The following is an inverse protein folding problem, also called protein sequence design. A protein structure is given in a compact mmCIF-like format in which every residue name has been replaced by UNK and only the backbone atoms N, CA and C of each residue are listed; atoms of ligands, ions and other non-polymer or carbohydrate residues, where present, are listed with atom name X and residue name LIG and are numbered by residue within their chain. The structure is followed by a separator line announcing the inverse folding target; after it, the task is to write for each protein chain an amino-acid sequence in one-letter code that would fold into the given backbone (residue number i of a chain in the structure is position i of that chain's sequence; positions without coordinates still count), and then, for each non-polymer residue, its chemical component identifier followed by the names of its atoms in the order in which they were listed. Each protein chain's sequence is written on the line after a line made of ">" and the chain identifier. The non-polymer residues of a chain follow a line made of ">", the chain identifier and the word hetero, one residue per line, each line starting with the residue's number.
data_IF_974194196228
#
_entry.id   IF_974194196228
#
_cell.length_a   1.000
_cell.length_b   1.000
_cell.length_c   1.000
_cell.angle_alpha   90.00
_cell.angle_beta   90.00
_cell.angle_gamma   90.00
#
_symmetry.space_group_name_H-M   'P 1'
#
loop_
_entity.id
_entity.type
_entity.pdbx_description
1 polymer ?
#
# COMPACT_ATOMS: atom_id res chain seq x y z
N UNK A 1 5.61 42.31 24.74
CA UNK A 1 4.08 41.48 25.02
C UNK A 1 4.71 41.25 25.76
N UNK A 2 3.43 41.72 26.74
CA UNK A 2 3.63 41.00 28.57
C UNK A 2 2.32 39.78 28.33
N UNK A 3 3.66 39.05 29.03
CA UNK A 3 3.20 37.53 29.07
C UNK A 3 1.97 37.50 30.27
N UNK A 4 0.64 37.26 29.95
CA UNK A 4 0.00 36.90 31.22
C UNK A 4 -0.34 38.68 31.74
N UNK A 5 -0.22 39.20 31.44
CA UNK A 5 -0.22 40.88 31.92
C UNK A 5 0.90 40.88 33.21
N UNK A 6 1.80 40.71 33.09
CA UNK A 6 3.10 40.33 33.94
C UNK A 6 4.23 40.95 33.20
N UNK A 7 4.51 41.48 33.44
CA UNK A 7 5.63 42.13 32.96
C UNK A 7 6.76 41.60 33.61
N UNK A 8 8.29 42.09 33.02
CA UNK A 8 9.53 41.66 33.52
C UNK A 8 9.28 42.16 35.26
N UNK A 9 9.10 43.83 35.28
CA UNK A 9 9.30 44.12 36.98
C UNK A 9 8.10 42.99 38.10
N UNK A 10 7.12 42.49 37.77
CA UNK A 10 6.36 41.76 38.51
C UNK A 10 6.71 40.65 38.22
N UNK A 11 7.24 39.89 37.19
CA UNK A 11 8.19 38.92 37.79
C UNK A 11 9.59 38.93 38.82
N UNK A 12 9.87 39.90 38.97
CA UNK A 12 11.43 39.63 39.89
C UNK A 12 10.58 40.18 40.92
N UNK A 13 9.21 40.82 41.54
CA UNK A 13 8.66 40.51 42.60
C UNK A 13 7.90 39.83 43.09
N UNK A 14 7.70 39.23 41.91
CA UNK A 14 7.30 37.37 42.68
C UNK A 14 8.40 36.59 43.45
N UNK A 15 9.10 36.42 42.08
CA UNK A 15 10.98 36.16 42.48
C UNK A 15 11.14 36.17 44.16
N UNK A 16 11.12 37.82 44.76
CA UNK A 16 11.55 38.20 45.50
C UNK A 16 10.40 37.55 46.38
N UNK A 17 9.54 37.53 46.58
CA UNK A 17 8.79 36.93 47.56
C UNK A 17 8.51 35.44 47.98
N UNK A 18 8.75 34.62 46.71
CA UNK A 18 8.86 33.54 47.06
C UNK A 18 10.33 33.02 47.07
N UNK A 19 11.28 33.45 47.16
CA UNK A 19 12.82 33.47 47.54
C UNK A 19 12.11 33.84 49.31
N UNK A 20 11.76 35.15 49.31
CA UNK A 20 11.41 35.24 51.38
C UNK A 20 10.74 33.73 51.80
N UNK A 21 9.33 33.62 51.77
CA UNK A 21 8.96 32.60 51.75
C UNK A 21 9.41 31.42 51.77
N UNK A 22 10.15 30.86 50.50
CA UNK A 22 10.85 29.69 50.60
C UNK A 22 12.24 29.27 51.41
N UNK A 23 12.85 30.77 51.50
CA UNK A 23 14.37 30.75 51.60
C UNK A 23 15.28 30.67 49.94
N UNK A 24 16.03 31.86 50.33
CA UNK A 24 17.33 31.93 49.02
C UNK A 24 17.82 30.68 48.97
N UNK A 25 18.63 30.10 50.11
CA UNK A 25 18.99 28.74 50.18
C UNK A 25 18.17 27.25 50.00
N UNK A 26 17.06 27.44 50.03
CA UNK A 26 15.89 26.36 49.60
C UNK A 26 15.54 26.53 47.96
N UNK A 27 15.15 27.72 47.37
CA UNK A 27 14.74 27.98 46.06
C UNK A 27 15.42 27.21 44.96
N UNK A 28 16.85 26.93 45.28
CA UNK A 28 17.93 26.47 44.22
C UNK A 28 17.96 24.61 44.47
N UNK A 29 17.38 24.47 45.66
CA UNK A 29 18.04 23.00 46.30
C UNK A 29 16.21 22.75 45.77
N UNK A 30 15.60 22.62 45.82
CA UNK A 30 13.76 22.54 45.44
C UNK A 30 14.31 22.35 43.57
N UNK A 31 14.50 23.47 42.82
CA UNK A 31 14.86 23.22 41.61
C UNK A 31 15.86 22.22 41.14
N UNK A 32 16.64 22.12 41.89
CA UNK A 32 17.53 21.21 41.63
C UNK A 32 16.90 19.42 41.67
N UNK A 33 15.91 19.42 42.90
CA UNK A 33 14.90 18.30 42.58
C UNK A 33 14.40 18.03 41.64
N UNK A 34 13.59 18.94 41.62
CA UNK A 34 12.79 19.26 40.20
C UNK A 34 13.49 18.89 38.75
N UNK A 35 14.44 19.27 38.51
CA UNK A 35 15.19 19.36 37.46
C UNK A 35 15.65 18.28 37.76
N UNK A 36 16.64 16.83 38.71
CA UNK A 36 16.70 15.41 38.44
C UNK A 36 15.57 14.92 38.32
N UNK A 37 14.10 14.76 38.69
CA UNK A 37 12.71 14.57 37.94
C UNK A 37 12.69 15.22 36.33
N UNK A 38 12.52 16.05 36.04
CA UNK A 38 12.27 16.54 34.42
C UNK A 38 13.47 15.40 33.77
N UNK A 39 14.27 15.65 33.96
CA UNK A 39 15.83 14.72 33.64
C UNK A 39 15.74 13.32 33.28
N UNK A 40 15.12 12.69 34.44
CA UNK A 40 14.68 11.28 34.70
C UNK A 40 13.35 10.56 33.79
N UNK A 41 12.50 11.88 33.70
CA UNK A 41 11.57 11.72 33.09
C UNK A 41 11.68 12.28 31.29
N UNK A 42 12.81 12.75 31.03
CA UNK A 42 13.03 13.13 29.39
C UNK A 42 13.78 11.87 28.97
N UNK A 43 15.04 11.19 30.00
CA UNK A 43 15.49 10.44 29.94
C UNK A 43 14.60 8.97 29.24
N UNK A 44 13.32 8.90 30.17
CA UNK A 44 12.57 7.74 30.24
C UNK A 44 11.67 7.79 28.25
N UNK A 45 11.18 9.08 27.76
CA UNK A 45 10.83 9.65 27.30
C UNK A 45 11.54 9.72 26.36
N UNK A 46 12.84 9.67 26.15
CA UNK A 46 13.69 9.49 24.92
C UNK A 46 14.05 8.04 24.38
N UNK A 47 13.83 7.15 25.60
CA UNK A 47 14.32 5.52 25.46
C UNK A 47 13.21 5.26 24.52
N UNK A 48 11.82 5.24 25.06
CA UNK A 48 10.60 4.99 24.67
C UNK A 48 10.68 5.38 23.04
N UNK A 49 10.79 6.84 23.06
CA UNK A 49 11.06 7.18 21.50
C UNK A 49 11.75 6.43 20.39
N UNK A 50 13.09 6.20 21.41
CA UNK A 50 14.19 5.61 20.09
C UNK A 50 13.66 3.83 20.09
N UNK A 51 12.76 3.52 21.08
CA UNK A 51 12.52 2.32 21.01
C UNK A 51 11.34 2.29 20.10
N UNK A 52 10.77 2.81 19.52
CA UNK A 52 9.28 3.15 18.85
C UNK A 52 9.63 3.99 17.40
N UNK A 53 10.70 4.27 17.44
CA UNK A 53 11.73 4.63 16.06
C UNK A 53 12.28 3.58 15.72
N UNK A 54 13.64 2.70 16.14
CA UNK A 54 13.63 1.76 15.90
C UNK A 54 12.68 0.80 15.33
N UNK A 55 11.44 0.29 15.76
CA UNK A 55 10.63 -0.89 15.50
C UNK A 55 9.91 -0.04 14.33
N UNK A 56 9.78 1.25 14.22
CA UNK A 56 8.65 1.70 13.01
C UNK A 56 9.55 1.54 12.06
N UNK A 57 11.13 2.11 12.11
CA UNK A 57 12.14 1.85 11.15
C UNK A 57 11.97 0.33 10.25
N UNK A 58 12.25 -0.45 11.37
CA UNK A 58 12.35 -1.82 11.34
C UNK A 58 10.88 -2.50 10.05
N UNK A 59 10.00 -2.00 10.78
CA UNK A 59 8.55 -2.26 9.86
C UNK A 59 8.68 -1.71 8.61
N UNK A 60 8.82 0.00 8.89
CA UNK A 60 8.82 0.49 7.32
C UNK A 60 10.03 0.21 6.07
N UNK A 61 10.67 -0.89 6.69
CA UNK A 61 12.07 -1.28 5.29
C UNK A 61 10.88 -2.62 5.01
N UNK A 62 10.14 -2.85 6.18
CA UNK A 62 9.37 -4.74 5.72
C UNK A 62 8.70 -4.43 5.00
N UNK A 63 7.43 -3.03 5.35
CA UNK A 63 6.53 -2.40 4.25
C UNK A 63 7.49 -2.40 2.67
N UNK A 64 8.47 -1.54 2.76
CA UNK A 64 8.90 -1.08 1.28
C UNK A 64 9.68 -2.22 0.55
N UNK A 65 10.03 -3.73 1.48
CA UNK A 65 10.51 -5.17 0.59
C UNK A 65 9.16 -5.33 0.12
N UNK A 66 7.86 -5.47 0.82
CA UNK A 66 6.55 -5.97 0.67
C UNK A 66 6.06 -5.24 -1.12
N UNK A 67 6.36 -3.87 -0.89
CA UNK A 67 6.35 -3.36 -1.91
C UNK A 67 6.69 -3.73 -3.58
N UNK A 68 7.86 -3.59 -3.08
CA UNK A 68 9.39 -4.17 -3.97
C UNK A 68 8.72 -5.34 -4.86
N UNK A 69 8.80 -6.50 -3.51
CA UNK A 69 8.56 -7.41 -4.28
C UNK A 69 6.94 -7.98 -5.29
N UNK A 70 5.49 -7.11 -4.53
CA UNK A 70 4.48 -6.97 -5.52
C UNK A 70 4.64 -6.55 -6.78
N UNK A 71 5.92 -5.51 -6.55
CA UNK A 71 6.06 -4.91 -7.93
C UNK A 71 6.64 -5.60 -9.11
N UNK A 72 7.81 -6.08 -8.46
CA UNK A 72 8.30 -7.52 -9.20
C UNK A 72 7.32 -8.76 -9.68
N UNK A 73 6.42 -9.09 -8.66
CA UNK A 73 5.31 -9.68 -9.20
C UNK A 73 4.30 -9.34 -10.62
N UNK A 74 4.00 -8.09 -9.96
CA UNK A 74 3.18 -7.18 -11.52
C UNK A 74 3.63 -7.28 -12.43
N UNK A 75 4.99 -7.08 -12.35
CA UNK A 75 5.89 -6.94 -13.84
C UNK A 75 6.47 -8.67 -14.90
N UNK A 76 6.27 -9.37 -13.75
CA UNK A 76 5.99 -10.13 -14.08
C UNK A 76 5.05 -10.91 -15.10
N UNK A 77 3.87 -11.00 -13.97
CA UNK A 77 2.52 -11.32 -14.56
C UNK A 77 2.01 -9.91 -15.59
N UNK A 78 2.60 -9.07 -15.92
CA UNK A 78 2.26 -8.56 -17.22
C UNK A 78 2.77 -8.62 -18.66
N UNK A 79 4.50 -9.26 -18.02
CA UNK A 79 5.10 -9.84 -18.90
C UNK A 79 4.62 -10.97 -19.88
N UNK A 80 3.96 -12.18 -18.76
CA UNK A 80 3.36 -13.31 -19.12
C UNK A 80 2.17 -13.49 -19.95
N UNK A 81 1.30 -11.99 -19.12
CA UNK A 81 -0.24 -12.14 -19.77
C UNK A 81 0.30 -11.40 -21.64
N UNK A 82 1.20 -10.67 -21.48
CA UNK A 82 1.33 -9.77 -22.81
C UNK A 82 2.35 -10.63 -23.90
N UNK A 83 2.93 -11.60 -23.49
CA UNK A 83 3.57 -12.78 -24.09
C UNK A 83 2.00 -13.86 -24.50
N UNK A 84 1.75 -14.20 -23.74
CA UNK A 84 0.53 -15.00 -23.84
C UNK A 84 -0.36 -14.33 -25.10
N UNK A 85 -0.59 -13.15 -25.03
CA UNK A 85 -1.63 -12.32 -25.83
C UNK A 85 -1.36 -12.49 -27.18
N UNK A 86 0.42 -11.87 -27.37
CA UNK A 86 0.88 -12.15 -28.80
C UNK A 86 0.90 -13.62 -29.23
N UNK A 87 1.14 -14.52 -28.63
CA UNK A 87 0.97 -16.09 -29.08
C UNK A 87 -0.15 -16.17 -29.60
N UNK A 88 -1.22 -15.75 -28.84
CA UNK A 88 -2.80 -15.96 -29.44
C UNK A 88 -3.40 -15.20 -30.14
N UNK A 89 -2.81 -13.88 -30.97
CA UNK A 89 -2.80 -13.24 -31.98
C UNK A 89 -2.47 -13.76 -32.94
N UNK A 90 -0.83 -14.48 -32.70
CA UNK A 90 -0.37 -15.44 -33.70
C UNK A 90 -0.94 -16.76 -34.18
N UNK A 91 -1.39 -16.97 -33.14
CA UNK A 91 -1.75 -18.52 -33.79
C UNK A 91 -3.51 -18.39 -34.42
N UNK A 92 -4.34 -16.77 -33.81
CA UNK A 92 -5.33 -16.42 -34.85
C UNK A 92 -5.00 -15.84 -36.35
N UNK A 93 -3.47 -15.14 -36.68
CA UNK A 93 -3.58 -14.49 -37.96
C UNK A 93 -3.18 -16.12 -38.37
N UNK A 94 -2.80 -17.15 -37.99
CA UNK A 94 -2.05 -18.38 -38.44
C UNK A 94 -3.46 -18.83 -39.09
N UNK A 95 -4.37 -19.27 -38.17
CA UNK A 95 -5.69 -20.11 -38.44
C UNK A 95 -5.98 -19.64 -39.72
N UNK A 96 -6.25 -18.85 -40.44
CA UNK A 96 -6.71 -18.45 -41.87
C UNK A 96 -6.11 -19.03 -42.94
N UNK A 97 -5.05 -19.56 -42.89
CA UNK A 97 -4.30 -20.53 -43.68
C UNK A 97 -4.62 -21.71 -43.58
N UNK A 98 -5.25 -21.89 -42.46
CA UNK A 98 -5.81 -23.85 -42.55
C UNK A 98 -6.48 -23.97 -43.38
N UNK A 99 -7.77 -23.26 -43.16
CA UNK A 99 -8.93 -23.29 -43.23
C UNK A 99 -9.10 -23.18 -44.62
N UNK A 100 -8.35 -22.22 -45.47
CA UNK A 100 -8.38 -21.94 -46.96
C UNK A 100 -7.46 -23.12 -47.76
N UNK A 101 -6.85 -23.74 -46.90
CA UNK A 101 -5.92 -25.50 -47.55
C UNK A 101 -7.15 -26.50 -47.22
N UNK A 102 -8.06 -26.43 -46.77
CA UNK A 102 -9.23 -27.20 -46.48
C UNK A 102 -10.55 -27.17 -47.37
N UNK A 103 -10.72 -26.29 -47.71
CA UNK A 103 -11.65 -26.39 -49.14
C UNK A 103 -11.26 -26.09 -50.69
N UNK A 104 -11.57 -26.56 -51.61
CA UNK A 104 -12.56 -27.83 -52.23
C UNK A 104 -11.81 -28.62 -53.44
N UNK A 105 -11.76 -29.72 -53.75
CA UNK A 105 -12.99 -29.60 -54.97
C UNK A 105 -13.74 -30.54 -54.72
N UNK A 106 -14.81 -31.07 -54.97
CA UNK A 106 -15.61 -32.03 -55.06
C UNK A 106 -15.74 -33.02 -56.41
N UNK A 107 -15.39 -34.19 -56.39
CA UNK A 107 -16.61 -34.76 -57.94
C UNK A 107 -17.42 -35.84 -57.24
N UNK A 108 -18.81 -35.00 -57.82
CA UNK A 108 -20.38 -35.99 -57.71
C UNK A 108 -19.85 -37.66 -58.61
N UNK A 109 -21.02 -38.46 -57.87
CA UNK A 109 -21.62 -39.53 -58.98
C UNK A 109 -22.32 -40.01 -58.12
N UNK A 110 -23.52 -39.84 -58.48
CA UNK A 110 -24.94 -40.70 -58.31
C UNK A 110 -24.91 -41.94 -57.10
N UNK A 111 -26.40 -42.16 -56.93
CA UNK A 111 -27.12 -42.56 -55.92
C UNK A 111 -27.37 -44.20 -56.09
N UNK A 112 -27.61 -44.66 -54.91
CA UNK A 112 -28.76 -45.92 -55.10
C UNK A 112 -30.06 -45.22 -54.27
N UNK A 113 -31.54 -44.67 -54.15
CA UNK A 113 -32.34 -45.57 -54.35
C UNK A 113 -32.83 -46.91 -53.46
N UNK A 114 -33.29 -46.50 -52.37
CA UNK A 114 -34.75 -47.12 -51.88
C UNK A 114 -35.68 -45.83 -50.76
N UNK A 115 -36.71 -45.67 -51.22
CA UNK A 115 -37.62 -46.27 -50.54
C UNK A 115 -38.37 -45.97 -48.95
N UNK A 116 -39.27 -45.05 -48.88
CA UNK A 116 -40.71 -45.52 -49.55
C UNK A 116 -41.66 -44.39 -48.84
N UNK A 117 -42.27 -43.38 -49.65
CA UNK A 117 -44.02 -43.05 -49.62
C UNK A 117 -44.12 -42.58 -47.87
N UNK A 118 -44.55 -41.48 -48.02
CA UNK A 118 -46.12 -41.24 -48.10
C UNK A 118 -46.29 -40.51 -47.02
N UNK A 119 -47.00 -39.31 -47.04
CA UNK A 119 -48.11 -38.74 -47.95
C UNK A 119 -48.73 -37.74 -47.23
N UNK A 120 -49.07 -36.89 -47.54
CA UNK A 120 -50.54 -36.14 -47.40
C UNK A 120 -50.29 -35.49 -46.32
N UNK A 121 -50.83 -34.26 -46.36
CA UNK A 121 -51.50 -33.10 -47.16
C UNK A 121 -51.62 -31.72 -46.51
N UNK A 122 -51.34 -30.46 -47.27
CA UNK A 122 -52.47 -29.51 -47.70
C UNK A 122 -53.43 -29.17 -46.16
N UNK A 123 -53.44 -27.50 -46.67
CA UNK A 123 -54.39 -26.61 -46.23
C UNK A 123 -54.63 -26.11 -45.10
N UNK A 124 -54.25 -24.22 -46.04
CA UNK A 124 -55.26 -23.23 -45.38
C UNK A 124 -53.98 -22.43 -44.21
#
# INVERSE_FOLDING_TARGET
>A
MDVLGIGLPEIILVLVVAVIVVGPKRLPEFAAQIARVIRQMRGYATDVTTQMRSELDELTREYEQIRKDLEEVRETAVKDVDSITREVDRTVREVPAIIESSAEPAPEKRPPANGQETSSDDGS
#
